data_IF_021399663101
#
_entry.id   IF_021399663101
#
_cell.length_a   1.000
_cell.length_b   1.000
_cell.length_c   1.000
_cell.angle_alpha   90.00
_cell.angle_beta   90.00
_cell.angle_gamma   90.00
#
_symmetry.space_group_name_H-M   'P 1'
#
loop_
_entity.id
_entity.type
_entity.pdbx_description
1 polymer ?
#
# COMPACT_ATOMS: atom_id res chain seq x y z
N UNK A 1 23.51 6.69 -30.23
CA UNK A 1 22.41 5.67 -31.51
C UNK A 1 21.24 5.47 -31.46
N UNK A 2 20.64 6.03 -31.97
CA UNK A 2 19.30 5.34 -32.17
C UNK A 2 19.39 4.10 -32.78
N UNK A 3 18.84 2.89 -31.94
CA UNK A 3 18.77 1.60 -32.90
C UNK A 3 17.43 1.62 -32.78
N UNK A 4 17.47 1.15 -34.45
CA UNK A 4 16.07 1.00 -34.71
C UNK A 4 15.20 -0.10 -34.17
N UNK A 5 14.09 0.00 -33.32
CA UNK A 5 13.10 -1.33 -32.40
C UNK A 5 12.13 -1.66 -33.83
N UNK A 6 12.69 -3.22 -33.55
CA UNK A 6 10.94 -3.58 -34.41
C UNK A 6 10.70 -4.36 -33.41
N UNK A 7 9.24 -4.28 -33.64
CA UNK A 7 8.31 -5.42 -33.43
C UNK A 7 8.48 -6.59 -33.29
N UNK A 8 8.31 -7.54 -32.72
CA UNK A 8 8.34 -8.42 -32.41
C UNK A 8 7.12 -9.40 -33.32
N UNK A 9 6.25 -9.06 -32.84
CA UNK A 9 4.56 -9.19 -33.61
C UNK A 9 4.10 -8.13 -34.55
N UNK A 10 5.19 -7.70 -35.41
CA UNK A 10 4.60 -6.82 -36.40
C UNK A 10 3.59 -6.80 -37.20
N UNK A 11 2.26 -7.92 -37.29
CA UNK A 11 1.31 -8.06 -37.99
C UNK A 11 0.29 -7.49 -36.95
N UNK A 12 0.23 -7.11 -35.97
CA UNK A 12 -0.52 -6.99 -34.54
C UNK A 12 -0.90 -5.52 -34.82
N UNK A 13 -1.77 -5.14 -34.67
CA UNK A 13 -2.35 -3.40 -34.90
C UNK A 13 -1.85 -2.68 -33.60
N UNK A 14 -1.32 -1.76 -33.77
CA UNK A 14 -0.62 -1.10 -32.54
C UNK A 14 -1.46 0.54 -32.01
N UNK A 15 -1.37 0.10 -30.86
CA UNK A 15 -2.17 1.90 -30.57
C UNK A 15 -1.34 2.59 -29.55
N UNK A 16 -0.99 3.82 -29.67
CA UNK A 16 -0.23 4.64 -28.28
C UNK A 16 -1.41 5.76 -28.06
N UNK A 17 -1.82 5.83 -26.47
CA UNK A 17 -2.73 7.04 -26.19
C UNK A 17 -1.68 7.64 -25.15
N UNK A 18 -1.02 9.24 -25.16
CA UNK A 18 -0.44 9.95 -24.61
C UNK A 18 -1.39 10.91 -23.89
N UNK A 19 -1.79 11.07 -22.53
CA UNK A 19 -2.94 11.37 -21.38
C UNK A 19 -1.57 12.86 -21.86
N UNK A 20 -2.96 13.96 -21.44
CA UNK A 20 -2.39 15.20 -20.92
C UNK A 20 -1.77 14.80 -19.59
N UNK A 21 -0.64 15.50 -19.13
CA UNK A 21 -0.27 15.32 -17.80
C UNK A 21 -1.17 15.80 -16.83
N UNK A 22 -1.23 16.18 -15.20
CA UNK A 22 -1.93 16.23 -14.37
C UNK A 22 -1.27 17.29 -13.31
N UNK A 23 -1.04 18.46 -13.70
CA UNK A 23 -0.49 18.86 -12.48
C UNK A 23 -0.37 18.89 -11.34
N UNK A 24 0.09 19.48 -10.03
CA UNK A 24 0.02 19.02 -8.59
C UNK A 24 -1.40 20.53 -8.82
N UNK A 25 -2.00 20.09 -7.86
CA UNK A 25 -3.12 20.86 -7.73
C UNK A 25 -2.50 21.59 -6.68
N UNK A 26 -2.46 23.22 -6.98
CA UNK A 26 -2.34 24.24 -5.95
C UNK A 26 -3.02 24.02 -4.52
N UNK A 27 -1.68 24.18 -3.28
CA UNK A 27 -2.01 23.63 -1.76
C UNK A 27 -3.22 24.55 -1.82
N UNK A 28 -4.80 24.05 -1.66
CA UNK A 28 -6.17 24.68 -0.89
C UNK A 28 -5.57 25.44 0.40
N UNK A 29 -5.93 26.08 0.77
CA UNK A 29 -6.10 26.90 2.18
C UNK A 29 -5.92 25.18 3.75
N UNK A 30 -4.78 26.07 3.97
CA UNK A 30 -4.85 24.54 5.15
C UNK A 30 -6.18 24.85 5.84
N UNK A 31 -6.70 23.59 5.99
CA UNK A 31 -7.73 23.01 6.94
C UNK A 31 -8.06 23.24 7.94
N UNK A 32 -8.33 23.11 8.85
CA UNK A 32 -8.44 23.20 10.14
C UNK A 32 -7.22 22.11 11.07
N UNK A 33 -6.70 22.64 12.34
CA UNK A 33 -5.80 21.92 12.69
C UNK A 33 -6.10 20.33 13.32
N UNK A 34 -7.50 20.15 13.46
CA UNK A 34 -8.50 19.09 13.36
C UNK A 34 -8.99 18.34 11.99
N UNK A 35 -8.29 18.91 11.02
CA UNK A 35 -9.03 17.93 9.78
C UNK A 35 -7.97 16.83 9.32
N UNK A 36 -8.23 15.33 9.07
CA UNK A 36 -7.18 14.42 8.97
C UNK A 36 -6.59 14.49 7.75
N UNK A 37 -5.06 15.11 8.11
CA UNK A 37 -4.00 15.14 7.58
C UNK A 37 -3.80 14.39 6.31
N UNK A 38 -4.54 12.66 6.17
CA UNK A 38 -4.13 11.84 5.44
C UNK A 38 -5.43 11.60 4.58
N UNK A 39 -6.52 12.61 4.11
CA UNK A 39 -7.36 12.65 3.09
C UNK A 39 -7.20 13.35 1.94
N UNK A 40 -6.76 12.26 1.15
CA UNK A 40 -6.27 12.76 -0.38
C UNK A 40 -7.58 13.80 -1.18
N UNK A 41 -7.02 15.27 -0.75
CA UNK A 41 -8.71 16.17 -1.44
C UNK A 41 -8.79 15.26 -2.60
N UNK A 42 -10.02 15.68 -3.31
CA UNK A 42 -10.79 15.38 -4.47
C UNK A 42 -10.05 15.69 -5.92
N UNK A 43 -9.35 17.37 -5.68
CA UNK A 43 -8.98 17.44 -6.64
C UNK A 43 -7.17 17.00 -6.86
N UNK A 44 -6.64 16.34 -5.74
CA UNK A 44 -5.18 15.84 -5.50
C UNK A 44 -4.87 14.89 -7.09
N UNK A 45 -3.65 15.70 -7.51
CA UNK A 45 -3.58 15.07 -8.86
C UNK A 45 -3.61 13.20 -8.92
N UNK A 46 -3.23 12.63 -7.81
CA UNK A 46 -3.18 10.86 -7.99
C UNK A 46 -4.63 10.28 -7.62
N UNK A 47 -5.62 11.31 -7.36
CA UNK A 47 -7.07 10.80 -7.17
C UNK A 47 -7.68 11.12 -9.06
N UNK A 48 -7.40 11.86 -9.00
CA UNK A 48 -7.69 12.44 -10.42
C UNK A 48 -7.01 11.56 -11.85
N UNK A 49 -5.70 11.00 -11.54
CA UNK A 49 -5.10 10.12 -12.25
C UNK A 49 -5.95 8.96 -11.78
N UNK A 50 -6.30 8.31 -10.56
CA UNK A 50 -6.47 7.06 -10.66
C UNK A 50 -7.97 7.14 -11.33
N UNK A 51 -8.91 7.88 -10.97
CA UNK A 51 -10.58 8.16 -11.83
C UNK A 51 -10.37 7.86 -13.19
N UNK A 52 -9.30 8.81 -13.86
CA UNK A 52 -8.87 8.86 -15.25
C UNK A 52 -8.74 7.53 -15.78
N UNK A 53 -7.78 6.58 -15.46
CA UNK A 53 -7.64 5.33 -15.59
C UNK A 53 -8.96 4.07 -15.56
N UNK A 54 -9.92 4.37 -14.46
CA UNK A 54 -10.83 3.56 -13.99
C UNK A 54 -11.98 3.74 -15.12
N UNK A 55 -12.04 5.24 -15.76
CA UNK A 55 -13.22 5.11 -16.67
C UNK A 55 -12.59 5.23 -17.71
N UNK A 56 -11.37 4.55 -18.24
CA UNK A 56 -10.70 4.41 -19.66
C UNK A 56 -10.54 3.24 -19.31
N UNK A 57 -10.44 2.23 -18.31
CA UNK A 57 -10.49 1.04 -18.39
C UNK A 57 -12.14 0.46 -18.38
N UNK A 58 -12.97 1.18 -17.53
CA UNK A 58 -14.30 0.43 -18.70
C UNK A 58 -15.05 1.12 -19.66
N UNK A 59 -14.23 2.16 -20.32
CA UNK A 59 -14.67 2.53 -21.76
C UNK A 59 -14.16 1.43 -22.62
N UNK A 60 -12.81 0.68 -22.32
CA UNK A 60 -12.27 0.02 -22.97
C UNK A 60 -12.94 -1.35 -23.15
N UNK A 61 -13.07 -2.06 -21.86
CA UNK A 61 -14.24 -2.92 -21.85
C UNK A 61 -15.46 -3.24 -22.45
N UNK A 62 -15.99 -1.83 -22.56
CA UNK A 62 -17.43 -1.30 -22.75
C UNK A 62 -17.57 -1.26 -24.51
N UNK A 63 -16.30 -0.58 -25.05
CA UNK A 63 -16.42 -0.39 -26.09
C UNK A 63 -15.42 -0.79 -27.01
N UNK A 64 -14.39 -1.05 -26.11
CA UNK A 64 -13.05 -1.42 -27.17
C UNK A 64 -12.46 -2.95 -27.72
N UNK A 65 -12.03 -2.68 -28.67
CA UNK A 65 -11.66 -3.85 -28.96
C UNK A 65 -10.17 -4.26 -29.54
N UNK A 66 -9.71 -5.76 -29.81
CA UNK A 66 -8.54 -6.35 -29.98
C UNK A 66 -8.71 -7.14 -30.80
N UNK A 67 -7.53 -6.78 -31.21
CA UNK A 67 -6.85 -8.08 -32.80
C UNK A 67 -6.87 -9.39 -32.11
N UNK A 68 -7.24 -10.70 -32.51
CA UNK A 68 -6.92 -12.15 -31.59
C UNK A 68 -6.94 -13.09 -32.52
N UNK A 69 -6.25 -14.08 -33.25
CA UNK A 69 -6.16 -15.15 -33.89
C UNK A 69 -7.03 -15.13 -35.58
N UNK A 70 -6.71 -13.39 -36.02
CA UNK A 70 -7.26 -13.23 -37.53
C UNK A 70 -8.78 -12.44 -37.21
N UNK A 71 -9.30 -12.33 -35.95
CA UNK A 71 -10.28 -11.33 -35.71
C UNK A 71 -10.59 -10.61 -34.47
N UNK A 72 -11.67 -9.21 -34.74
CA UNK A 72 -12.01 -8.64 -33.66
C UNK A 72 -12.30 -9.45 -32.90
N UNK A 73 -12.25 -8.98 -31.23
CA UNK A 73 -13.24 -9.37 -29.90
C UNK A 73 -13.16 -8.02 -29.07
N UNK A 74 -14.35 -8.01 -28.39
CA UNK A 74 -14.27 -7.13 -27.08
C UNK A 74 -13.22 -7.02 -26.15
N UNK A 75 -12.79 -6.33 -25.75
CA UNK A 75 -12.06 -6.29 -24.41
C UNK A 75 -12.74 -6.67 -23.26
N UNK A 76 -11.55 -7.65 -22.87
CA UNK A 76 -12.17 -7.59 -21.27
C UNK A 76 -11.50 -7.17 -20.17
N UNK A 77 -11.67 -7.44 -19.06
CA UNK A 77 -11.11 -6.63 -17.83
C UNK A 77 -9.49 -7.47 -17.47
N UNK A 78 -9.45 -8.86 -18.11
CA UNK A 78 -7.93 -9.22 -17.82
C UNK A 78 -6.91 -9.17 -19.02
N UNK A 79 -7.56 -8.38 -20.13
CA UNK A 79 -6.55 -8.08 -21.16
C UNK A 79 -6.17 -6.68 -20.48
N UNK A 80 -6.29 -5.89 -19.56
CA UNK A 80 -5.90 -4.92 -18.72
C UNK A 80 -4.99 -5.29 -17.58
N UNK A 81 -3.87 -4.47 -18.28
CA UNK A 81 -2.39 -4.68 -17.20
C UNK A 81 -2.26 -2.80 -16.74
N UNK A 82 -2.50 -2.59 -15.57
CA UNK A 82 -1.91 -1.09 -15.32
C UNK A 82 -1.05 -1.20 -14.43
N UNK A 83 0.42 -0.38 -15.30
CA UNK A 83 2.26 -0.52 -14.28
C UNK A 83 2.22 0.94 -13.74
N UNK A 84 3.01 0.54 -11.96
CA UNK A 84 2.74 1.70 -11.58
C UNK A 84 4.59 1.15 -10.94
N UNK A 85 5.10 2.21 -10.82
CA UNK A 85 6.85 2.31 -10.47
C UNK A 85 7.16 1.76 -8.99
N UNK A 86 5.94 2.09 -8.29
CA UNK A 86 5.59 1.79 -6.78
C UNK A 86 4.71 1.44 -6.42
N UNK A 87 4.36 0.83 -4.86
CA UNK A 87 3.08 0.66 -4.35
C UNK A 87 3.05 2.13 -3.61
N UNK A 88 2.29 2.96 -3.89
CA UNK A 88 2.17 4.58 -3.37
C UNK A 88 0.53 4.86 -3.36
N UNK A 89 0.27 5.76 -3.30
CA UNK A 89 -1.14 6.19 -3.15
C UNK A 89 -1.75 6.09 -4.83
N UNK A 90 -0.97 6.31 -5.41
CA UNK A 90 -1.78 6.15 -7.23
C UNK A 90 -2.16 4.54 -7.07
N UNK A 91 -1.32 3.96 -6.82
CA UNK A 91 -1.26 2.22 -7.12
C UNK A 91 -2.83 1.79 -6.03
N UNK A 92 -2.71 2.10 -4.73
CA UNK A 92 -4.34 2.23 -4.02
C UNK A 92 -5.39 3.16 -4.99
N UNK A 93 -4.82 3.71 -5.23
CA UNK A 93 -5.96 4.81 -5.38
C UNK A 93 -6.73 4.26 -6.88
N UNK A 94 -5.69 3.87 -8.21
CA UNK A 94 -6.38 3.03 -9.29
C UNK A 94 -7.14 1.74 -8.53
N UNK A 95 -6.55 1.02 -7.42
CA UNK A 95 -7.48 0.08 -7.34
C UNK A 95 -8.63 0.16 -7.19
N UNK A 96 -9.17 1.25 -5.98
CA UNK A 96 -10.15 1.41 -5.16
C UNK A 96 -11.10 2.47 -6.42
N UNK A 97 -10.65 3.36 -7.66
CA UNK A 97 -11.46 3.84 -8.63
C UNK A 97 -11.86 2.61 -9.20
N UNK A 98 -10.99 1.84 -9.83
CA UNK A 98 -11.22 0.39 -10.55
C UNK A 98 -12.72 -0.32 -10.18
N UNK A 99 -12.34 -0.54 -8.72
CA UNK A 99 -13.32 -0.85 -8.16
C UNK A 99 -14.58 -0.55 -8.17
N UNK A 100 -14.86 0.95 -7.75
CA UNK A 100 -15.92 1.79 -7.61
C UNK A 100 -16.51 1.62 -9.14
N UNK A 101 -16.24 1.66 -10.39
CA UNK A 101 -16.03 1.48 -11.52
C UNK A 101 -17.07 0.20 -12.25
N UNK A 102 -16.99 -0.56 -11.05
CA UNK A 102 -17.44 -1.96 -11.34
C UNK A 102 -16.39 -2.98 -11.90
N UNK A 103 -15.37 -2.50 -11.92
CA UNK A 103 -14.44 -3.63 -12.57
C UNK A 103 -14.16 -4.77 -11.86
N UNK A 104 -13.74 -5.67 -12.03
CA UNK A 104 -12.83 -6.55 -11.27
C UNK A 104 -11.98 -6.53 -11.14
N UNK A 105 -10.70 -6.13 -9.89
CA UNK A 105 -9.29 -6.17 -9.99
C UNK A 105 -8.69 -7.25 -9.60
N UNK A 106 -7.45 -8.17 -10.05
CA UNK A 106 -6.73 -8.54 -9.85
C UNK A 106 -6.03 -8.23 -8.60
N UNK A 107 -6.02 -8.15 -7.13
CA UNK A 107 -5.13 -7.38 -6.12
C UNK A 107 -3.55 -8.12 -6.07
N UNK A 108 -3.17 -6.51 -5.64
CA UNK A 108 -1.63 -6.74 -5.54
C UNK A 108 -0.93 -8.12 -5.30
N UNK A 109 -0.47 -8.71 -5.93
CA UNK A 109 0.36 -9.49 -5.65
C UNK A 109 1.15 -9.66 -4.67
N UNK A 110 1.60 -8.92 -3.95
CA UNK A 110 1.87 -9.08 -2.30
C UNK A 110 1.31 -7.90 -1.32
N UNK A 111 0.32 -8.49 -0.64
CA UNK A 111 0.17 -8.50 0.49
C UNK A 111 1.33 -7.54 1.46
N UNK A 112 1.79 -6.69 2.21
CA UNK A 112 2.35 -6.11 2.79
C UNK A 112 1.64 -6.08 4.32
N UNK A 113 1.78 -7.13 5.06
CA UNK A 113 0.49 -7.74 5.95
C UNK A 113 1.25 -6.44 7.02
N UNK A 114 2.19 -5.87 7.24
CA UNK A 114 2.45 -4.97 8.29
C UNK A 114 2.27 -3.74 7.83
N UNK A 115 1.75 -3.33 6.40
CA UNK A 115 1.29 -2.07 5.98
C UNK A 115 0.24 -1.84 6.36
N UNK A 116 -0.65 -2.58 6.50
CA UNK A 116 -2.13 -2.97 6.17
C UNK A 116 -2.81 -1.77 7.28
N UNK A 117 -3.46 -0.84 7.17
CA UNK A 117 -4.05 -0.16 9.01
C UNK A 117 -4.99 -1.10 9.76
N UNK A 118 -6.01 -2.38 8.87
CA UNK A 118 -6.33 -3.14 9.69
C UNK A 118 -5.54 -4.22 10.59
N UNK A 119 -4.19 -4.47 10.01
CA UNK A 119 -3.56 -5.46 10.90
C UNK A 119 -2.19 -4.28 11.89
N UNK A 120 -2.13 -3.19 11.73
CA UNK A 120 -1.66 -2.44 12.54
C UNK A 120 -2.85 -2.29 13.74
N UNK A 121 -3.78 -1.87 13.52
CA UNK A 121 -4.79 -1.93 14.33
C UNK A 121 -4.87 -3.27 15.42
N UNK A 122 -5.27 -4.25 14.81
CA UNK A 122 -5.27 -5.46 15.44
C UNK A 122 -3.58 -5.65 16.70
N UNK A 123 -2.72 -5.41 16.17
CA UNK A 123 -1.26 -5.35 16.29
C UNK A 123 -0.80 -4.31 17.32
N UNK A 124 -1.57 -3.47 17.67
CA UNK A 124 -1.69 -2.78 18.40
C UNK A 124 -2.25 -3.19 19.74
N UNK A 125 -3.97 -3.46 19.76
CA UNK A 125 -4.49 -4.43 21.16
C UNK A 125 -3.14 -5.71 21.39
N UNK A 126 -2.83 -6.49 20.51
CA UNK A 126 -1.59 -8.30 20.70
C UNK A 126 -0.77 -6.96 21.58
N UNK A 127 -0.11 -6.14 21.08
CA UNK A 127 0.98 -5.65 21.59
C UNK A 127 0.72 -4.86 23.06
N UNK A 128 -0.52 -4.19 23.29
CA UNK A 128 -0.66 -3.70 24.64
C UNK A 128 -0.72 -5.47 25.46
N UNK A 129 -1.50 -6.24 24.87
CA UNK A 129 -1.79 -7.25 25.80
C UNK A 129 -0.78 -8.30 26.03
N UNK A 130 0.53 -8.18 24.69
CA UNK A 130 1.61 -8.64 25.62
C UNK A 130 2.56 -8.02 26.73
N UNK A 131 2.04 -6.34 26.67
CA UNK A 131 2.87 -5.43 27.60
C UNK A 131 2.11 -4.50 28.02
N UNK A 132 1.56 -4.61 29.89
CA UNK A 132 0.74 -3.73 30.19
C UNK A 132 1.21 -2.25 30.08
N UNK A 133 2.49 -1.88 30.41
CA UNK A 133 2.94 -0.48 30.44
C UNK A 133 2.97 0.30 29.02
N UNK A 134 2.80 -0.46 27.37
CA UNK A 134 2.60 0.03 26.67
C UNK A 134 1.67 1.07 26.32
N UNK A 135 1.85 2.60 26.56
CA UNK A 135 0.75 3.00 26.76
C UNK A 135 0.25 3.57 25.25
N UNK A 136 1.76 3.58 24.06
CA UNK A 136 1.45 3.69 22.90
C UNK A 136 0.49 3.17 22.39
N UNK A 137 1.21 1.64 22.35
CA UNK A 137 0.16 0.51 21.58
C UNK A 137 -1.57 0.74 22.38
N UNK A 138 -1.67 1.19 23.43
CA UNK A 138 -3.11 1.19 24.09
C UNK A 138 -3.79 2.25 23.04
N UNK A 139 -2.98 3.59 23.28
CA UNK A 139 -3.65 4.67 22.87
C UNK A 139 -3.72 4.68 21.26
N UNK A 140 -2.67 3.68 20.51
CA UNK A 140 -3.18 3.50 19.12
C UNK A 140 -4.64 2.61 19.05
N UNK A 141 -4.57 1.13 20.17
CA UNK A 141 -6.04 0.56 19.97
C UNK A 141 -6.94 1.24 20.51
N UNK A 142 -6.94 2.07 21.65
CA UNK A 142 -8.08 3.39 21.75
C UNK A 142 -8.62 3.81 20.37
N UNK A 143 -7.58 4.70 19.76
CA UNK A 143 -7.74 5.30 18.46
C UNK A 143 -8.07 4.49 17.15
N UNK A 144 -8.28 2.99 16.94
CA UNK A 144 -8.95 2.65 16.41
C UNK A 144 -10.22 2.20 15.67
N UNK A 145 -10.65 1.79 14.43
CA UNK A 145 -12.20 1.19 14.75
C UNK A 145 -12.53 0.43 16.12
N UNK A 146 -11.78 -0.27 16.34
CA UNK A 146 -11.79 -1.80 17.15
C UNK A 146 -12.32 -0.64 18.78
N UNK A 147 -12.16 0.24 18.75
CA UNK A 147 -12.95 1.04 20.28
C UNK A 147 -13.44 2.58 19.92
N UNK A 148 -12.84 2.83 18.34
CA UNK A 148 -13.81 3.94 17.92
C UNK A 148 -13.21 5.39 18.64
N UNK A 149 -12.19 5.68 19.40
CA UNK A 149 -11.96 7.17 20.75
C UNK A 149 -11.50 8.26 19.48
N UNK A 150 -12.20 9.36 20.27
CA UNK A 150 -11.79 10.68 19.75
C UNK A 150 -10.60 10.97 20.25
N UNK A 151 -9.72 11.63 20.03
CA UNK A 151 -8.28 12.71 20.31
C UNK A 151 -8.86 13.28 21.32
N UNK A 152 -10.08 13.67 21.69
CA UNK A 152 -10.75 14.20 22.71
C UNK A 152 -10.70 13.57 23.93
N UNK A 153 -11.27 12.37 23.93
CA UNK A 153 -11.61 11.31 24.67
C UNK A 153 -10.47 11.01 25.14
N UNK A 154 -9.35 10.36 24.30
CA UNK A 154 -7.83 9.59 24.37
C UNK A 154 -7.14 10.82 25.25
N UNK A 155 -6.91 12.21 25.07
CA UNK A 155 -6.70 13.18 25.65
C UNK A 155 -7.30 13.25 27.33
N UNK A 156 -8.16 12.74 27.33
CA UNK A 156 -9.14 13.70 28.82
C UNK A 156 -8.03 12.44 29.54
N UNK A 157 -8.32 10.93 28.93
CA UNK A 157 -7.37 10.06 29.72
C UNK A 157 -6.20 10.24 30.50
N UNK A 158 -5.50 10.60 29.01
CA UNK A 158 -4.17 10.78 29.22
C UNK A 158 -3.53 12.10 29.78
N UNK A 159 -4.22 13.03 29.76
CA UNK A 159 -3.40 14.29 30.54
C UNK A 159 -3.54 14.06 31.91
N UNK A 160 -2.52 14.58 32.24
CA UNK A 160 -2.30 14.91 34.20
C UNK A 160 -2.37 13.64 34.57
N UNK A 161 -2.38 12.62 33.87
CA UNK A 161 -2.33 11.05 34.55
C UNK A 161 -0.98 10.90 35.45
N UNK A 162 -1.00 10.17 36.52
CA UNK A 162 0.19 9.29 37.08
C UNK A 162 0.13 7.93 36.73
N UNK A 163 0.96 7.54 36.42
CA UNK A 163 1.36 6.25 35.72
C UNK A 163 0.94 5.67 34.59
N UNK A 164 0.51 4.23 34.43
CA UNK A 164 0.09 3.78 32.81
C UNK A 164 -1.46 4.62 32.66
N UNK A 165 -0.98 4.50 31.22
CA UNK A 165 -2.42 4.24 30.55
C UNK A 165 -3.72 3.62 31.03
N UNK A 166 -3.38 2.55 30.87
CA UNK A 166 -4.44 1.03 31.72
C UNK A 166 -5.08 1.33 32.97
N UNK A 167 -4.29 1.74 33.60
CA UNK A 167 -4.24 2.02 35.26
C UNK A 167 -5.16 2.77 35.06
N UNK A 168 -5.20 4.44 34.41
CA UNK A 168 -6.08 5.08 34.56
C UNK A 168 -7.33 4.85 33.92
N UNK A 169 -7.54 4.06 32.56
CA UNK A 169 -8.34 3.63 31.89
C UNK A 169 -9.63 2.99 32.84
N UNK A 170 -8.74 2.12 33.88
CA UNK A 170 -9.30 0.78 34.61
C UNK A 170 -9.75 1.69 35.45
N UNK A 171 -9.46 2.85 36.13
CA UNK A 171 -9.96 3.40 37.23
C UNK A 171 -11.09 4.10 36.71
N UNK A 172 -11.11 4.41 35.24
CA UNK A 172 -12.41 5.29 34.67
C UNK A 172 -13.65 4.03 34.20
N UNK A 173 -13.68 2.89 34.53
CA UNK A 173 -14.35 1.89 33.86
C UNK A 173 -15.67 1.97 34.06
N UNK A 174 -16.11 2.88 35.04
CA UNK A 174 -17.97 3.56 34.69
C UNK A 174 -17.95 4.56 33.81
N UNK A 175 -16.84 5.09 32.98
CA UNK A 175 -17.06 5.78 31.84
C UNK A 175 -17.29 5.09 30.34
N UNK A 176 -16.14 3.89 30.54
CA UNK A 176 -15.91 3.52 29.36
C UNK A 176 -15.95 2.14 29.74
N UNK A 177 -17.57 1.57 29.71
CA UNK A 177 -17.74 0.52 30.31
C UNK A 177 -17.63 -0.83 29.17
N UNK A 178 -17.75 -0.65 27.66
CA UNK A 178 -17.71 -1.29 27.46
C UNK A 178 -16.06 -2.12 26.81
N UNK A 179 -15.26 -0.68 26.73
CA UNK A 179 -13.98 -0.46 26.41
C UNK A 179 -12.95 -1.72 27.02
N UNK A 180 -13.18 -0.61 28.56
CA UNK A 180 -12.65 -1.80 29.41
C UNK A 180 -12.80 -3.04 29.45
N UNK A 181 -14.49 -3.35 29.65
CA UNK A 181 -15.19 -4.96 29.51
C UNK A 181 -14.22 -5.51 28.29
N UNK A 182 -13.97 -5.20 26.87
CA UNK A 182 -13.28 -6.19 25.97
C UNK A 182 -11.67 -6.14 26.09
N UNK A 183 -10.97 -5.02 27.16
CA UNK A 183 -9.85 -5.04 27.29
C UNK A 183 -9.22 -6.45 28.15
N UNK A 184 -10.28 -6.32 29.12
CA UNK A 184 -10.36 -7.00 30.21
C UNK A 184 -10.31 -8.49 30.19
N UNK A 185 -11.63 -9.03 29.32
CA UNK A 185 -11.46 -10.37 28.79
C UNK A 185 -10.55 -10.86 27.72
N UNK A 186 -10.04 -10.05 26.57
CA UNK A 186 -8.88 -10.15 26.42
C UNK A 186 -7.85 -10.67 26.96
N UNK A 187 -7.47 -9.85 27.73
CA UNK A 187 -6.47 -9.74 28.53
C UNK A 187 -6.11 -10.98 29.67
N UNK A 188 -7.15 -11.23 30.31
CA UNK A 188 -7.33 -12.69 31.26
C UNK A 188 -7.60 -13.68 29.94
N UNK A 189 -7.77 -13.67 28.68
CA UNK A 189 -7.37 -14.93 27.92
C UNK A 189 -6.18 -14.94 27.16
N UNK A 190 -4.87 -13.60 27.17
CA UNK A 190 -3.84 -13.71 26.59
C UNK A 190 -2.98 -14.72 27.20
N UNK A 191 -2.81 -15.16 28.45
CA UNK A 191 -1.70 -16.20 28.74
C UNK A 191 -1.59 -17.32 28.52
N UNK A 192 -3.58 -17.61 28.24
CA UNK A 192 -3.54 -18.83 27.98
C UNK A 192 -4.20 -19.39 26.61
N UNK A 193 -5.10 -18.79 25.11
CA UNK A 193 -5.04 -18.54 24.47
C UNK A 193 -4.34 -18.39 23.39
N UNK A 194 -3.79 -19.28 22.23
CA UNK A 194 -3.07 -18.74 21.18
C UNK A 194 -3.42 -17.84 20.20
N UNK A 195 -2.18 -17.01 19.67
CA UNK A 195 -2.10 -15.92 18.72
C UNK A 195 -3.72 -15.63 18.30
N UNK A 196 -4.16 -16.78 17.68
CA UNK A 196 -4.94 -17.46 16.60
C UNK A 196 -6.14 -17.16 17.34
N UNK A 197 -5.99 -17.77 18.47
CA UNK A 197 -7.77 -18.36 19.62
C UNK A 197 -7.88 -16.57 20.09
N UNK A 198 -6.64 -15.95 19.88
CA UNK A 198 -6.88 -14.50 20.51
C UNK A 198 -7.84 -13.24 19.66
N UNK A 199 -6.76 -13.80 18.31
CA UNK A 199 -7.54 -12.78 17.08
C UNK A 199 -8.80 -13.31 17.14
N UNK A 200 -9.37 -14.48 16.76
CA UNK A 200 -10.55 -14.50 16.78
C UNK A 200 -11.79 -14.49 18.18
N UNK A 201 -11.38 -13.98 19.02
CA UNK A 201 -11.64 -13.42 20.31
C UNK A 201 -11.92 -12.18 20.39
N UNK A 202 -11.25 -11.47 19.59
CA UNK A 202 -11.25 -9.93 19.09
C UNK A 202 -12.20 -9.85 18.35
N UNK A 203 -11.73 -10.47 17.30
CA UNK A 203 -12.54 -10.48 15.66
C UNK A 203 -13.95 -10.84 15.62
N UNK A 204 -14.12 -12.09 16.55
CA UNK A 204 -15.57 -12.79 16.30
C UNK A 204 -16.48 -11.68 17.52
N UNK A 205 -15.92 -12.55 18.58
CA UNK A 205 -16.64 -12.44 20.08
C UNK A 205 -16.77 -10.42 20.12
N UNK A 206 -15.71 -9.99 19.74
CA UNK A 206 -16.01 -8.20 20.18
C UNK A 206 -16.19 -7.65 18.78
N UNK A 207 -16.67 -8.47 18.31
CA UNK A 207 -17.28 -7.94 16.83
C UNK A 207 -15.99 -6.59 16.03
N UNK A 208 -15.15 -7.18 15.81
CA UNK A 208 -13.61 -6.46 15.42
C UNK A 208 -13.60 -6.59 14.42
N UNK A 209 -13.75 -7.21 13.67
CA UNK A 209 -13.80 -7.64 12.36
C UNK A 209 -14.97 -6.86 11.30
N UNK A 210 -16.30 -6.77 12.18
CA UNK A 210 -17.29 -5.81 11.66
C UNK A 210 -17.36 -4.54 11.57
N UNK A 211 -16.21 -4.22 12.90
CA UNK A 211 -15.90 -2.64 12.84
C UNK A 211 -14.76 -2.36 12.27
N UNK A 212 -13.85 -2.87 11.99
CA UNK A 212 -12.82 -2.76 10.87
C UNK A 212 -13.18 -2.40 9.13
N UNK A 213 -13.56 -3.20 9.13
CA UNK A 213 -14.43 -3.20 7.52
C UNK A 213 -15.59 -2.29 7.24
N UNK A 214 -16.28 -2.30 8.22
CA UNK A 214 -17.22 -0.59 8.53
C UNK A 214 -16.37 0.43 8.39
N UNK A 215 -15.18 0.86 9.00
CA UNK A 215 -14.48 2.30 8.69
C UNK A 215 -13.17 1.87 7.77
N UNK A 216 -12.77 0.80 7.07
CA UNK A 216 -11.49 0.82 6.39
C UNK A 216 -11.83 0.20 4.77
N UNK A 217 -13.13 0.01 4.80
CA UNK A 217 -13.72 -1.05 3.66
C UNK A 217 -13.53 -2.27 3.49
N UNK A 218 -13.95 -3.39 2.65
CA UNK A 218 -13.60 -4.71 2.72
C UNK A 218 -12.61 -4.95 2.12
N UNK A 219 -11.69 -4.24 1.67
CA UNK A 219 -10.25 -4.89 1.46
C UNK A 219 -9.64 -4.76 2.67
N UNK A 220 -9.98 -4.48 3.64
CA UNK A 220 -9.59 -4.85 4.80
C UNK A 220 -9.75 -6.14 5.36
N UNK A 221 -10.42 -6.87 4.87
CA UNK A 221 -10.75 -8.51 5.22
C UNK A 221 -9.62 -9.43 4.73
N UNK A 222 -9.36 -8.84 3.61
CA UNK A 222 -7.86 -9.32 3.19
C UNK A 222 -6.93 -9.75 3.78
N UNK A 223 -6.59 -8.66 4.47
CA UNK A 223 -5.56 -8.04 5.66
C UNK A 223 -5.61 -9.40 6.89
N UNK A 224 -6.86 -8.98 7.47
CA UNK A 224 -7.30 -9.30 8.25
C UNK A 224 -7.48 -11.35 7.69
N UNK A 225 -7.49 -11.89 7.23
CA UNK A 225 -7.40 -13.40 7.10
C UNK A 225 -5.96 -13.58 6.94
N UNK A 226 -5.50 -12.46 6.40
CA UNK A 226 -3.67 -13.26 6.04
C UNK A 226 -3.23 -13.07 7.15
N UNK A 227 -3.70 -12.33 8.14
CA UNK A 227 -3.22 -12.20 10.01
C UNK A 227 -3.26 -13.33 10.49
N UNK A 228 -4.72 -13.80 10.14
CA UNK A 228 -5.32 -15.24 11.09
C UNK A 228 -4.57 -16.28 10.63
N UNK A 229 -4.52 -16.56 9.41
CA UNK A 229 -3.47 -17.91 8.56
C UNK A 229 -1.97 -17.42 8.96
N UNK A 230 -1.24 -16.02 9.30
CA UNK A 230 0.12 -16.59 9.80
C UNK A 230 0.41 -16.89 11.04
N UNK A 231 -0.94 -16.37 11.76
CA UNK A 231 -1.23 -16.68 13.47
C UNK A 231 -1.34 -18.53 13.49
N UNK A 232 -1.96 -19.27 12.63
CA UNK A 232 -2.31 -20.37 12.24
C UNK A 232 -1.40 -20.97 11.92
N UNK A 233 -0.18 -20.42 10.92
CA UNK A 233 1.08 -20.90 10.50
C UNK A 233 2.03 -21.70 11.62
N UNK A 234 1.97 -19.86 12.38
CA UNK A 234 3.11 -19.78 13.26
C UNK A 234 3.11 -21.32 14.39
N UNK A 235 1.84 -21.54 15.08
CA UNK A 235 1.08 -22.33 15.49
C UNK A 235 1.62 -23.93 15.37
N UNK A 236 1.94 -24.42 13.80
CA UNK A 236 2.43 -25.58 13.64
C UNK A 236 3.94 -25.66 13.11
N UNK A 237 5.04 -23.97 13.43
CA UNK A 237 5.98 -24.59 13.46
C UNK A 237 7.29 -24.28 14.61
N UNK A 238 5.94 -23.92 15.93
CA UNK A 238 6.77 -23.86 17.29
C UNK A 238 5.36 -23.24 18.05
N UNK A 239 6.27 -23.14 19.45
CA UNK A 239 5.62 -22.51 20.97
C UNK A 239 4.82 -21.33 20.13
N UNK A 240 3.37 -21.46 20.56
CA UNK A 240 2.43 -20.41 19.95
C UNK A 240 2.08 -19.17 21.24
N UNK A 241 3.45 -18.23 21.58
CA UNK A 241 3.32 -17.02 22.39
C UNK A 241 3.23 -16.30 21.49
N UNK A 242 2.45 -15.23 21.73
CA UNK A 242 2.42 -13.70 21.81
C UNK A 242 3.32 -12.99 21.57
N UNK A 243 4.39 -13.05 22.39
CA UNK A 243 5.60 -12.62 21.80
C UNK A 243 6.58 -12.83 21.08
N UNK A 244 5.92 -13.96 20.49
CA UNK A 244 7.15 -14.43 19.37
C UNK A 244 6.44 -14.26 18.21
N UNK A 245 5.21 -14.03 18.40
CA UNK A 245 3.86 -13.86 17.14
C UNK A 245 4.63 -12.05 16.86
N UNK A 246 4.24 -11.69 17.86
CA UNK A 246 4.61 -9.69 17.71
C UNK A 246 6.07 -9.95 16.59
N UNK A 247 7.05 -10.62 17.55
CA UNK A 247 8.00 -9.96 17.39
C UNK A 247 8.58 -10.32 15.58
N UNK A 248 7.87 -11.73 15.52
CA UNK A 248 7.53 -12.69 13.54
C UNK A 248 7.29 -11.10 12.60
N UNK A 249 5.49 -10.77 13.18
CA UNK A 249 5.39 -9.47 12.55
C UNK A 249 6.11 -8.77 12.97
N UNK A 250 6.80 -8.24 13.31
CA UNK A 250 7.50 -7.05 13.00
C UNK A 250 9.05 -6.49 12.38
N UNK A 251 9.26 -8.18 12.56
CA UNK A 251 10.66 -8.45 11.92
C UNK A 251 10.71 -8.82 10.66
N UNK A 252 9.67 -9.64 10.51
CA UNK A 252 9.79 -9.83 9.17
C UNK A 252 8.72 -9.11 7.99
N UNK A 253 9.36 -8.84 6.78
CA UNK A 253 8.53 -7.98 5.68
C UNK A 253 7.61 -9.62 5.37
N UNK A 254 6.25 -9.79 6.17
CA UNK A 254 5.35 -10.42 5.74
C UNK A 254 4.42 -10.58 4.25
N UNK A 255 5.42 -10.68 3.15
CA UNK A 255 4.79 -11.05 2.44
C UNK A 255 4.09 -11.86 1.89
N UNK A 256 2.72 -11.38 1.85
CA UNK A 256 1.94 -12.89 1.70
C UNK A 256 1.42 -12.53 0.17
N UNK A 257 1.83 -13.77 -0.23
CA UNK A 257 1.17 -13.78 -2.18
C UNK A 257 -0.15 -14.02 -2.07
N UNK A 258 -1.15 -13.03 -2.31
CA UNK A 258 -2.61 -13.27 -2.80
C UNK A 258 -2.49 -14.78 -3.54
N UNK A 259 -3.12 -15.97 -3.43
CA UNK A 259 -3.33 -16.45 -4.89
C UNK A 259 -4.11 -16.05 -5.54
N UNK A 260 -3.29 -15.42 -7.09
CA UNK A 260 -4.17 -15.31 -8.30
C UNK A 260 -5.37 -16.23 -8.88
N UNK A 261 -6.45 -16.71 -7.99
CA UNK A 261 -7.83 -17.02 -8.56
C UNK A 261 -7.94 -16.27 -9.71
N UNK A 262 -8.19 -17.01 -10.82
CA UNK A 262 -8.86 -16.22 -11.92
C UNK A 262 -7.93 -15.06 -12.65
N UNK A 263 -6.46 -15.58 -12.78
CA UNK A 263 -5.16 -14.85 -13.73
C UNK A 263 -5.79 -14.37 -15.07
N UNK A 264 -7.17 -15.28 -15.89
CA UNK A 264 -7.59 -14.44 -17.09
C UNK A 264 -8.58 -13.63 -17.34
N UNK A 265 -9.30 -13.15 -15.97
CA UNK A 265 -10.93 -12.29 -15.90
C UNK A 265 -10.94 -11.14 -15.57
N UNK A 266 -9.76 -11.12 -14.62
CA UNK A 266 -9.81 -9.48 -13.75
C UNK A 266 -9.09 -9.10 -14.31
N UNK A 267 -8.88 -7.34 -14.26
CA UNK A 267 -7.84 -6.27 -14.62
C UNK A 267 -6.62 -5.79 -13.66
N UNK A 268 -5.12 -6.24 -14.20
CA UNK A 268 -4.58 -6.64 -13.32
C UNK A 268 -3.50 -4.74 -12.99
N UNK A 269 -3.41 -4.75 -11.51
CA UNK A 269 -2.29 -3.48 -11.12
C UNK A 269 -1.64 -4.05 -10.20
N UNK A 270 -0.48 -4.01 -11.04
CA UNK A 270 0.80 -4.17 -10.36
C UNK A 270 2.39 -3.37 -10.66
N UNK A 271 3.21 -3.41 -9.81
CA UNK A 271 4.72 -2.67 -9.83
C UNK A 271 5.61 -3.26 -11.72
N UNK A 272 6.13 -2.65 -12.31
CA UNK A 272 6.71 -2.91 -13.00
C UNK A 272 7.88 -3.87 -12.85
N UNK A 273 8.52 -4.50 -11.79
CA UNK A 273 9.29 -5.12 -11.14
C UNK A 273 8.43 -6.36 -11.20
N UNK A 274 7.55 -6.25 -10.69
CA UNK A 274 6.08 -7.25 -10.89
C UNK A 274 5.67 -7.44 -11.95
N UNK A 275 6.14 -7.39 -12.72
CA UNK A 275 5.60 -7.90 -13.82
C UNK A 275 6.62 -8.03 -15.29
N UNK A 276 7.58 -8.36 -14.66
CA UNK A 276 8.46 -9.07 -15.40
C UNK A 276 8.46 -10.69 -15.92
N UNK A 277 8.51 -10.46 -17.32
CA UNK A 277 8.18 -11.95 -17.57
C UNK A 277 6.03 -12.08 -18.36
N UNK A 278 5.62 -10.89 -17.95
CA UNK A 278 4.22 -10.81 -18.25
C UNK A 278 4.00 -9.70 -19.43
N UNK A 279 3.06 -10.09 -20.45
CA UNK A 279 2.35 -9.06 -21.07
C UNK A 279 1.26 -9.35 -21.34
N UNK A 280 0.29 -8.35 -22.05
CA UNK A 280 -1.23 -7.87 -21.53
C UNK A 280 -1.17 -7.09 -23.08
N UNK A 281 -2.16 -7.40 -23.61
CA UNK A 281 -3.04 -6.90 -24.69
C UNK A 281 -2.96 -5.15 -25.06
N UNK A 282 -3.48 -4.45 -23.78
CA UNK A 282 -3.44 -3.47 -23.21
C UNK A 282 -2.61 -2.93 -21.63
N UNK A 283 -1.62 -2.30 -22.32
CA UNK A 283 -0.81 -1.42 -20.53
C UNK A 283 -1.15 0.10 -20.76
N UNK A 284 -1.36 0.26 -19.45
CA UNK A 284 -1.82 1.58 -19.06
C UNK A 284 -0.21 1.97 -17.99
N UNK A 285 0.26 2.93 -18.12
CA UNK A 285 1.34 3.55 -17.41
C UNK A 285 0.81 4.73 -16.89
N UNK A 286 0.16 5.12 -15.61
CA UNK A 286 -0.38 6.21 -15.03
C UNK A 286 0.43 6.90 -14.28
N UNK A 287 2.09 6.39 -14.17
CA UNK A 287 3.03 7.19 -13.35
C UNK A 287 4.06 7.53 -14.00
N UNK A 288 4.20 7.99 -15.34
CA UNK A 288 5.18 8.30 -15.77
C UNK A 288 6.22 9.46 -15.94
N UNK A 289 5.64 10.08 -14.96
CA UNK A 289 6.22 11.71 -14.52
C UNK A 289 7.73 11.41 -13.97
N UNK A 290 8.77 12.59 -14.25
CA UNK A 290 9.76 12.71 -13.34
C UNK A 290 9.73 12.54 -12.20
N UNK A 291 10.11 12.03 -11.24
CA UNK A 291 9.72 12.08 -9.89
C UNK A 291 11.00 13.09 -8.93
N UNK A 292 10.68 14.20 -8.76
CA UNK A 292 11.97 15.14 -7.67
C UNK A 292 12.50 14.21 -6.71
N UNK A 293 11.94 13.00 -6.31
CA UNK A 293 12.88 12.08 -5.35
C UNK A 293 13.95 11.22 -6.14
N UNK A 294 13.72 11.09 -7.56
CA UNK A 294 14.97 11.22 -8.28
C UNK A 294 16.28 11.72 -8.20
N UNK A 295 16.16 13.11 -8.31
CA UNK A 295 17.35 14.14 -8.23
C UNK A 295 17.57 14.38 -6.78
N UNK A 296 17.50 13.48 -5.64
CA UNK A 296 17.49 13.57 -4.44
C UNK A 296 18.29 12.41 -3.90
N UNK A 297 19.49 12.17 -3.15
CA UNK A 297 20.26 11.53 -2.76
C UNK A 297 19.68 11.10 -1.46
N UNK A 298 19.43 10.63 -1.21
CA UNK A 298 18.82 10.45 0.28
C UNK A 298 19.89 9.23 1.00
N UNK A 299 20.55 8.22 0.19
CA UNK A 299 21.61 8.01 0.60
C UNK A 299 22.86 8.40 1.14
N UNK A 300 23.76 8.18 2.52
CA UNK A 300 24.36 8.46 2.63
C UNK A 300 25.70 8.38 2.39
N UNK A 301 25.47 6.83 1.99
CA UNK A 301 26.57 5.83 1.59
C UNK A 301 26.69 5.21 0.29
N UNK A 302 27.50 5.84 -0.89
CA UNK A 302 27.29 5.40 -1.92
C UNK A 302 28.83 4.60 -1.90
N UNK A 303 28.18 3.53 -3.26
CA UNK A 303 29.51 2.18 -3.56
C UNK A 303 30.30 2.91 -4.05
N UNK A 304 32.18 2.84 -4.28
CA UNK A 304 33.05 3.33 -4.65
C UNK A 304 34.11 2.54 -4.88
N UNK A 305 35.16 2.19 -5.93
CA UNK A 305 35.86 1.29 -6.55
C UNK A 305 36.27 0.72 -5.07
N UNK A 306 35.90 -0.24 -4.95
CA UNK A 306 36.60 -1.24 -3.54
C UNK A 306 35.97 -0.99 -2.44
N UNK A 307 35.28 0.30 -2.55
CA UNK A 307 35.04 0.74 -0.65
C UNK A 307 33.67 1.48 -0.75
N UNK A 308 33.23 1.95 0.59
CA UNK A 308 31.65 2.94 0.36
C UNK A 308 32.16 3.72 1.23
N UNK A 309 31.78 4.71 0.18
CA UNK A 309 32.17 6.35 0.81
C UNK A 309 30.68 6.82 1.81
N UNK A 310 31.09 7.92 2.60
CA UNK A 310 30.11 8.56 3.17
C UNK A 310 29.95 9.77 2.87
N UNK A 311 28.62 9.99 2.25
CA UNK A 311 28.40 11.47 1.51
C UNK A 311 28.62 12.57 3.11
N UNK A 312 28.65 13.55 2.94
CA UNK A 312 28.30 14.68 4.07
C UNK A 312 27.19 15.40 3.24
N UNK A 313 26.92 16.43 4.48
CA UNK A 313 25.79 17.51 4.09
C UNK A 313 26.03 17.83 2.41
N UNK A 314 24.91 18.28 1.78
CA UNK A 314 25.14 18.60 0.27
C UNK A 314 25.50 20.18 0.64
N UNK A 315 25.38 20.72 1.29
CA UNK A 315 26.25 22.35 1.44
C UNK A 315 27.26 21.95 2.27
N UNK A 316 28.34 22.99 1.33
CA UNK A 316 29.46 22.80 1.73
C UNK A 316 29.98 21.11 1.30
N UNK A 317 29.98 20.75 0.83
CA UNK A 317 30.13 19.42 -0.14
C UNK A 317 31.68 19.73 -0.67
N UNK A 318 32.23 18.42 -0.23
CA UNK A 318 33.79 18.74 -1.31
C UNK A 318 33.24 18.26 -2.65
N UNK A 319 34.56 18.91 -3.55
CA UNK A 319 34.09 18.30 -4.93
C UNK A 319 33.69 17.05 -5.49
N UNK A 320 34.43 16.24 -4.60
CA UNK A 320 34.90 14.56 -5.29
C UNK A 320 33.27 14.32 -4.75
N UNK A 321 32.74 14.57 -3.27
CA UNK A 321 30.99 13.94 -3.03
C UNK A 321 30.38 14.42 -3.93
N UNK A 322 30.44 16.16 -4.57
CA UNK A 322 29.41 16.18 -5.19
C UNK A 322 29.35 15.36 -7.03
N UNK A 323 30.67 15.25 -7.10
CA UNK A 323 30.81 14.01 -8.41
C UNK A 323 29.75 12.91 -8.04
N UNK A 324 29.97 12.11 -7.10
CA UNK A 324 29.89 11.08 -6.73
C UNK A 324 28.16 11.13 -6.13
N UNK A 325 27.54 12.08 -6.08
CA UNK A 325 26.38 12.77 -5.84
C UNK A 325 25.57 12.11 -7.36
N UNK A 326 25.76 13.44 -8.33
CA UNK A 326 25.64 13.23 -9.96
C UNK A 326 25.43 12.56 -10.21
N UNK A 327 26.34 11.20 -10.19
CA UNK A 327 27.03 9.85 -10.40
C UNK A 327 25.71 9.21 -10.03
N UNK A 328 25.47 9.26 -8.76
CA UNK A 328 24.31 8.54 -7.92
C UNK A 328 23.04 8.75 -8.68
N UNK A 329 22.82 9.92 -8.82
CA UNK A 329 21.55 10.65 -9.59
C UNK A 329 21.34 10.11 -10.92
N UNK A 330 22.48 9.86 -11.77
CA UNK A 330 22.44 9.49 -13.15
C UNK A 330 22.02 7.88 -13.28
N UNK A 331 23.01 7.33 -12.45
CA UNK A 331 22.29 6.10 -12.32
C UNK A 331 21.22 5.49 -11.92
N UNK A 332 20.20 5.99 -11.19
CA UNK A 332 19.08 6.43 -10.71
C UNK A 332 17.80 6.62 -11.90
N UNK A 333 18.73 7.65 -12.87
CA UNK A 333 17.48 8.32 -13.70
C UNK A 333 17.83 7.36 -15.16
N UNK A 334 18.88 6.61 -14.97
CA UNK A 334 19.23 5.25 -16.14
C UNK A 334 18.55 4.26 -15.57
N UNK A 335 18.50 3.75 -14.51
CA UNK A 335 17.86 2.58 -13.90
C UNK A 335 15.80 3.30 -14.05
N UNK A 336 15.56 4.22 -13.74
CA UNK A 336 13.91 4.96 -14.12
C UNK A 336 13.88 4.59 -15.46
N UNK A 337 15.07 5.18 -16.67
CA UNK A 337 14.65 4.61 -18.20
C UNK A 337 14.36 3.23 -18.60
N UNK A 338 15.35 2.49 -17.93
CA UNK A 338 15.32 1.16 -17.87
C UNK A 338 14.11 0.53 -17.73
N UNK A 339 13.53 0.88 -16.49
CA UNK A 339 12.28 0.46 -16.05
C UNK A 339 11.16 0.66 -16.96
N UNK A 340 11.03 1.96 -17.42
CA UNK A 340 9.97 2.54 -18.13
C UNK A 340 10.32 1.85 -19.16
N UNK A 341 11.26 1.28 -20.22
CA UNK A 341 11.22 0.68 -21.53
C UNK A 341 10.41 -0.70 -21.08
N UNK A 342 11.45 -1.47 -19.87
CA UNK A 342 10.50 -2.39 -19.88
C UNK A 342 8.99 -2.61 -19.91
N UNK A 343 8.50 -1.35 -18.75
CA UNK A 343 7.06 -0.85 -19.05
C UNK A 343 6.31 -0.93 -19.97
N UNK A 344 6.88 -0.23 -21.31
CA UNK A 344 6.15 0.15 -22.40
C UNK A 344 6.35 -1.36 -23.12
N UNK A 345 7.36 -2.01 -23.11
CA UNK A 345 7.35 -3.33 -23.79
C UNK A 345 6.71 -4.35 -23.38
N UNK A 346 5.73 -3.98 -22.27
CA UNK A 346 4.67 -5.04 -21.97
C UNK A 346 3.29 -5.23 -22.59
N UNK A 347 3.19 -4.34 -23.66
CA UNK A 347 2.08 -4.05 -24.62
C UNK A 347 2.33 -4.66 -25.52
N UNK A 348 1.30 -5.35 -25.81
CA UNK A 348 0.96 -6.42 -26.78
C UNK A 348 0.22 -5.55 -27.96
N UNK A 349 -0.66 -4.75 -28.22
CA UNK A 349 -1.56 -4.12 -28.99
C UNK A 349 -1.85 -2.24 -28.39
N UNK A 350 -2.63 -2.06 -27.09
CA UNK A 350 -2.29 -0.66 -27.17
C UNK A 350 -1.85 -0.49 -25.92
N UNK A 351 -0.92 0.87 -25.79
CA UNK A 351 -0.05 1.28 -24.77
C UNK A 351 -0.91 2.72 -24.40
N UNK A 352 -1.28 2.84 -23.09
CA UNK A 352 -1.63 4.39 -22.98
C UNK A 352 -0.23 4.74 -21.77
N UNK A 353 0.09 6.23 -22.27
CA UNK A 353 0.84 6.54 -21.29
C UNK A 353 0.59 7.94 -20.36
N UNK A 354 0.63 7.77 -19.15
CA UNK A 354 0.18 9.39 -18.43
C UNK A 354 1.49 9.67 -17.27
N UNK A 355 0.94 11.24 -16.91
CA UNK A 355 1.90 11.65 -15.51
C UNK A 355 1.04 12.39 -14.74
N UNK A 356 1.03 12.39 -13.70
CA UNK A 356 0.56 13.04 -12.79
C UNK A 356 1.58 13.33 -11.58
N UNK A 357 1.23 15.01 -11.45
CA UNK A 357 2.27 15.80 -10.27
C UNK A 357 2.93 16.59 -11.03
N UNK A 358 4.30 16.53 -9.98
CA UNK A 358 5.45 17.30 -10.19
C UNK A 358 6.23 16.65 -11.95
N UNK A 359 6.06 17.83 -12.91
CA UNK A 359 6.35 17.65 -14.19
C UNK A 359 7.88 18.24 -14.44
#
# INVERSE_FOLDING_TARGET
EHVMHRAFKAELPGRVDLWAPIPVAEKGEKGAWHDPVDEVGAHHHTRVMAERVASAARRMVDEGVLWDAGGWRAVTPGDILVLVQRRGPIFHGVIAACKAAGLEVAGADVLKLGEELAVKDILAVLSFLAVDDDDLSLAAALRSPLFGWSEAELHALAAGRKGVLWQALRAGADRWPETVGILRDLRDAADYLRPYELLERLLVRHDGRRRLVARLGEEASDGIDSLLAQALAQEREGVPSLTAFLARMEGAEVDVKRQAEGRGAKLRVMTVHGAKGLESPIVILPDTGVQRKLRQVTTRVVPTDGAAAWLGPAEGAARIDRARRDAAVQARVEEAQRLLYVAMTRAEQWLVVGAAGEL
#
